data_IF_006242898752
#
_entry.id   IF_006242898752
#
_cell.length_a   1.000
_cell.length_b   1.000
_cell.length_c   1.000
_cell.angle_alpha   90.00
_cell.angle_beta   90.00
_cell.angle_gamma   90.00
#
_symmetry.space_group_name_H-M   'P 1'
#
loop_
_entity.id
_entity.type
_entity.pdbx_description
1 polymer ?
#
# COMPACT_ATOMS: atom_id res chain seq x y z
N UNK A 1 34.47 20.36 -8.96
CA UNK A 1 33.38 19.25 -8.71
C UNK A 1 32.82 18.99 -10.60
N UNK A 2 32.92 17.96 -11.11
CA UNK A 2 33.53 17.70 -12.65
C UNK A 2 31.39 18.02 -13.19
N UNK A 3 31.67 18.77 -14.15
CA UNK A 3 30.18 19.00 -14.90
C UNK A 3 29.39 18.41 -15.12
N UNK A 4 30.19 17.11 -15.40
CA UNK A 4 29.10 16.11 -15.46
C UNK A 4 28.36 15.18 -14.84
N UNK A 5 28.09 15.59 -13.31
CA UNK A 5 27.14 15.09 -12.50
C UNK A 5 26.10 15.13 -12.45
N UNK A 6 25.74 16.11 -12.81
CA UNK A 6 24.19 16.60 -13.23
C UNK A 6 23.61 16.15 -14.77
N UNK A 7 24.34 15.70 -15.45
CA UNK A 7 23.75 15.07 -16.77
C UNK A 7 22.82 13.86 -16.66
N UNK A 8 21.45 13.58 -16.89
CA UNK A 8 20.66 12.75 -17.04
C UNK A 8 21.24 11.32 -17.67
N UNK A 9 21.22 10.11 -17.26
CA UNK A 9 21.66 9.25 -18.04
C UNK A 9 20.35 8.27 -19.03
N UNK A 10 20.40 8.41 -20.17
CA UNK A 10 18.86 8.22 -21.19
C UNK A 10 18.96 7.37 -21.26
N UNK A 11 17.89 6.36 -20.93
CA UNK A 11 17.54 5.22 -21.53
C UNK A 11 17.96 3.81 -20.20
N UNK A 12 17.93 4.66 -19.18
CA UNK A 12 18.16 3.75 -17.65
C UNK A 12 17.14 3.89 -16.83
N UNK A 13 16.62 2.88 -16.20
CA UNK A 13 15.57 2.75 -15.25
C UNK A 13 16.04 2.14 -13.87
N UNK A 14 16.25 2.27 -13.23
CA UNK A 14 16.29 1.47 -11.81
C UNK A 14 15.36 1.86 -10.64
N UNK A 15 15.00 1.06 -9.82
CA UNK A 15 13.83 1.13 -8.73
C UNK A 15 14.33 1.00 -7.70
N UNK A 16 13.58 0.94 -6.90
CA UNK A 16 13.60 0.88 -5.39
C UNK A 16 12.42 0.06 -4.34
N UNK A 17 12.85 -0.90 -3.72
CA UNK A 17 11.69 -1.43 -3.60
C UNK A 17 11.36 -1.19 -2.03
N UNK A 18 10.46 -0.76 -1.76
CA UNK A 18 10.20 -0.35 -0.34
C UNK A 18 8.82 -0.90 0.15
N UNK A 19 8.50 -0.84 1.44
CA UNK A 19 7.17 -1.27 1.75
C UNK A 19 6.86 0.19 3.20
N UNK A 20 5.42 0.49 3.12
CA UNK A 20 5.08 1.54 3.67
C UNK A 20 3.53 0.59 4.80
N UNK A 21 3.09 0.85 5.58
CA UNK A 21 2.17 0.40 6.38
C UNK A 21 2.65 0.72 7.67
N UNK A 22 1.86 -0.20 8.75
CA UNK A 22 1.65 -0.20 9.99
C UNK A 22 1.73 -1.39 10.75
N UNK A 23 1.95 -1.44 11.94
CA UNK A 23 2.03 -2.54 13.12
C UNK A 23 1.28 -2.16 14.03
N UNK A 24 0.34 -2.51 14.72
CA UNK A 24 -0.72 -2.11 15.75
C UNK A 24 -0.58 -3.14 16.91
N UNK A 25 -0.77 -2.92 18.03
CA UNK A 25 -1.04 -3.75 19.08
C UNK A 25 -2.19 -3.40 20.03
N UNK A 26 -2.63 -3.93 20.82
CA UNK A 26 -4.06 -3.20 21.43
C UNK A 26 -3.05 -3.27 23.14
N UNK A 27 -3.34 -2.26 23.74
CA UNK A 27 -2.95 -1.83 24.94
C UNK A 27 -3.72 -2.92 25.80
N UNK A 28 -2.44 -3.39 26.75
CA UNK A 28 -2.84 -4.00 28.32
C UNK A 28 -3.91 -2.84 28.86
N UNK A 29 -4.96 -3.62 29.79
CA UNK A 29 -5.03 -2.44 30.68
C UNK A 29 -4.17 -1.93 31.71
N UNK A 30 -3.31 -2.21 32.35
CA UNK A 30 -1.60 -1.53 33.00
C UNK A 30 -1.54 -0.49 31.93
N UNK A 31 -0.83 -0.60 30.89
CA UNK A 31 -0.58 -0.03 30.14
C UNK A 31 -1.54 1.55 29.66
N UNK A 32 -3.04 1.15 29.60
CA UNK A 32 -4.04 2.17 29.22
C UNK A 32 -3.66 3.15 30.51
N UNK A 33 -4.00 2.51 31.78
CA UNK A 33 -3.75 3.23 33.26
C UNK A 33 -2.69 4.30 33.18
N UNK A 34 -1.55 4.01 32.58
CA UNK A 34 -0.48 5.34 32.38
C UNK A 34 -0.10 5.71 31.45
N UNK A 35 -1.39 5.60 30.42
CA UNK A 35 -1.20 6.94 29.40
C UNK A 35 -2.05 8.04 30.04
N UNK A 36 -1.71 9.23 29.46
CA UNK A 36 -2.38 10.44 29.65
C UNK A 36 -3.82 10.21 28.69
N UNK A 37 -3.95 9.63 28.00
CA UNK A 37 -5.20 9.56 27.20
C UNK A 37 -5.87 8.05 27.26
N UNK A 38 -6.72 8.19 28.21
CA UNK A 38 -7.38 6.98 28.84
C UNK A 38 -8.49 6.00 27.76
N UNK A 39 -9.15 6.70 27.03
CA UNK A 39 -9.40 6.16 25.46
C UNK A 39 -9.04 5.65 24.56
N UNK A 40 -7.52 5.72 24.66
CA UNK A 40 -6.88 5.17 23.95
C UNK A 40 -6.67 3.31 23.91
N UNK A 41 -6.87 2.71 23.18
CA UNK A 41 -6.81 1.25 22.88
C UNK A 41 -5.73 0.18 22.37
N UNK A 42 -5.17 1.21 21.69
CA UNK A 42 -3.96 0.32 21.20
C UNK A 42 -2.64 1.74 20.92
N UNK A 43 -1.34 1.13 20.61
CA UNK A 43 -0.67 1.81 20.06
C UNK A 43 -0.33 1.02 19.27
N UNK A 44 0.40 1.19 17.27
CA UNK A 44 0.49 1.70 16.77
C UNK A 44 1.61 2.45 16.15
N UNK A 45 2.24 2.05 14.76
CA UNK A 45 3.81 2.15 14.79
C UNK A 45 3.56 2.41 12.95
N UNK A 46 3.58 3.35 12.16
CA UNK A 46 3.69 3.47 10.75
C UNK A 46 4.79 3.59 10.27
N UNK A 47 5.43 3.20 9.03
CA UNK A 47 6.54 3.60 8.83
C UNK A 47 6.66 2.76 6.98
N UNK A 48 8.03 3.40 7.02
CA UNK A 48 8.40 3.24 5.96
C UNK A 48 10.06 2.61 5.63
N UNK A 49 10.13 1.57 4.81
CA UNK A 49 11.40 0.09 5.15
C UNK A 49 11.55 -0.08 3.98
N UNK A 50 12.64 -0.43 3.78
CA UNK A 50 13.05 -1.41 2.94
C UNK A 50 12.41 -2.63 2.70
N UNK A 51 12.00 -3.10 1.44
CA UNK A 51 11.52 -4.17 1.88
C UNK A 51 11.90 -5.83 2.02
N UNK A 52 12.93 -5.76 2.05
CA UNK A 52 13.78 -6.94 2.81
C UNK A 52 13.79 -7.21 4.25
N UNK A 53 13.21 -8.21 4.84
CA UNK A 53 13.06 -8.26 6.08
C UNK A 53 14.99 -8.53 6.66
N UNK A 54 14.78 -7.73 7.64
CA UNK A 54 16.94 -8.82 7.99
C UNK A 54 16.64 -9.74 9.07
N UNK A 55 17.24 -10.66 9.01
CA UNK A 55 17.33 -11.65 9.02
C UNK A 55 16.99 -11.71 10.52
N UNK A 56 16.95 -12.78 10.65
CA UNK A 56 16.04 -13.03 12.69
C UNK A 56 15.75 -11.83 13.23
N UNK A 57 14.82 -11.01 12.50
CA UNK A 57 14.10 -9.63 12.77
C UNK A 57 12.59 -10.02 13.08
N UNK A 58 11.67 -9.53 14.43
CA UNK A 58 10.46 -9.84 14.38
C UNK A 58 10.03 -8.46 13.36
N UNK A 59 10.54 -7.85 12.70
CA UNK A 59 10.05 -6.76 12.13
C UNK A 59 10.01 -6.68 10.77
N UNK A 60 8.75 -6.20 10.15
CA UNK A 60 8.24 -6.27 8.93
C UNK A 60 9.77 -5.26 7.92
N UNK A 61 10.18 -5.72 6.74
CA UNK A 61 11.23 -4.93 6.36
C UNK A 61 12.38 -4.43 6.88
N UNK A 62 12.95 -3.36 6.37
CA UNK A 62 13.76 -3.06 6.87
C UNK A 62 15.46 -3.51 7.28
N UNK A 63 15.66 -4.41 6.34
CA UNK A 63 17.25 -5.46 5.88
C UNK A 63 18.22 -4.36 5.81
N UNK A 64 17.68 -3.42 4.81
CA UNK A 64 18.72 -2.18 4.19
C UNK A 64 18.21 -0.20 4.35
N UNK A 65 19.38 0.17 5.07
CA UNK A 65 18.90 1.82 4.85
C UNK A 65 18.34 2.42 4.14
N UNK A 66 17.63 3.19 3.91
CA UNK A 66 17.12 3.50 2.44
C UNK A 66 17.37 5.37 2.90
N UNK A 67 18.13 6.43 3.66
CA UNK A 67 18.75 7.07 4.02
C UNK A 67 19.75 7.84 2.58
N UNK A 68 20.25 6.89 1.75
CA UNK A 68 20.66 7.22 1.32
C UNK A 68 20.24 7.62 -0.25
N UNK A 69 19.01 7.58 -0.76
CA UNK A 69 18.20 8.39 -1.14
C UNK A 69 16.45 8.59 -1.00
N UNK A 70 16.45 9.18 0.32
CA UNK A 70 15.45 9.53 0.77
C UNK A 70 15.61 10.41 1.90
N UNK A 71 15.37 11.88 1.71
CA UNK A 71 16.01 12.98 2.57
C UNK A 71 15.26 13.21 3.67
N UNK A 72 13.56 12.76 3.81
CA UNK A 72 12.57 13.01 4.66
C UNK A 72 11.63 12.59 4.33
N UNK A 73 10.47 11.95 5.31
CA UNK A 73 9.33 11.11 5.46
C UNK A 73 8.72 12.35 6.24
N UNK A 74 7.26 12.49 5.40
CA UNK A 74 6.41 13.12 6.56
C UNK A 74 5.28 12.31 6.15
N UNK A 75 5.16 11.98 8.19
CA UNK A 75 3.85 11.28 7.68
C UNK A 75 2.53 12.30 8.44
N UNK A 76 1.32 12.74 7.73
CA UNK A 76 0.34 13.04 7.83
C UNK A 76 -0.51 12.63 8.71
N UNK A 77 -0.77 12.85 10.37
CA UNK A 77 -1.86 11.83 10.98
C UNK A 77 -3.12 12.69 10.81
N UNK A 78 -4.35 12.25 11.62
CA UNK A 78 -5.32 13.02 11.98
C UNK A 78 -5.07 14.33 12.48
N UNK A 79 -6.00 14.82 12.25
CA UNK A 79 -5.75 16.35 12.98
C UNK A 79 -6.26 16.39 14.37
N UNK A 80 -6.93 15.34 15.09
CA UNK A 80 -6.83 15.46 16.44
C UNK A 80 -5.86 14.67 17.34
N UNK A 81 -4.46 14.64 16.53
CA UNK A 81 -3.05 14.55 17.31
C UNK A 81 -2.46 15.78 17.27
N UNK A 82 -2.07 15.93 18.42
CA UNK A 82 -1.33 17.03 18.51
C UNK A 82 0.23 17.26 17.65
N UNK A 83 0.61 18.13 16.21
CA UNK A 83 1.38 18.02 15.23
C UNK A 83 1.02 17.23 14.58
N UNK A 84 -0.13 17.29 13.90
CA UNK A 84 -0.44 16.12 12.98
C UNK A 84 0.67 15.64 11.97
N UNK A 85 1.07 16.57 11.31
CA UNK A 85 2.38 16.22 10.47
C UNK A 85 3.64 16.56 11.04
N UNK A 86 4.37 14.84 10.95
CA UNK A 86 5.06 14.03 11.45
C UNK A 86 6.59 14.05 10.24
N UNK A 87 7.50 15.34 10.48
CA UNK A 87 8.48 15.08 9.84
C UNK A 87 10.01 14.30 10.81
N UNK A 88 9.72 13.09 9.77
CA UNK A 88 11.38 12.29 10.09
C UNK A 88 12.17 12.38 8.99
N UNK A 89 13.52 13.43 9.59
CA UNK A 89 14.79 13.27 8.64
C UNK A 89 15.79 12.37 8.54
N UNK A 90 15.47 11.62 9.61
CA UNK A 90 16.99 10.29 9.23
C UNK A 90 15.60 8.98 10.09
N UNK A 91 16.55 7.71 9.22
CA UNK A 91 15.88 6.23 9.41
C UNK A 91 16.27 6.19 11.37
N UNK A 92 15.28 5.57 11.79
CA UNK A 92 13.93 4.67 11.14
C UNK A 92 12.99 6.20 10.51
N UNK A 93 12.45 5.58 9.79
CA UNK A 93 11.33 6.46 8.87
C UNK A 93 9.99 5.40 8.93
N UNK A 94 9.54 6.15 10.67
CA UNK A 94 8.47 5.49 11.30
C UNK A 94 8.28 6.97 12.44
N UNK A 95 6.82 6.81 12.56
CA UNK A 95 5.83 7.02 13.63
C UNK A 95 5.26 6.35 14.41
N UNK A 96 5.71 6.39 15.55
CA UNK A 96 4.92 5.61 16.99
C UNK A 96 3.71 6.41 17.96
N UNK A 97 2.85 5.88 18.20
CA UNK A 97 1.59 6.61 18.77
C UNK A 97 0.59 5.52 19.30
N UNK A 98 -0.51 6.10 20.00
CA UNK A 98 -1.56 5.77 20.77
C UNK A 98 -2.90 6.16 19.64
N UNK A 99 -4.06 5.48 20.07
CA UNK A 99 -5.15 5.71 19.74
C UNK A 99 -5.94 4.56 19.70
N UNK A 100 -7.31 5.26 18.67
CA UNK A 100 -8.57 4.13 19.39
C UNK A 100 -9.11 4.13 17.70
N UNK A 101 -9.01 5.11 16.75
CA UNK A 101 -9.10 5.13 15.49
C UNK A 101 -8.59 4.65 14.47
N UNK A 102 -9.08 3.75 13.42
CA UNK A 102 -8.82 4.06 12.20
C UNK A 102 -8.91 5.32 11.28
N UNK A 103 -7.99 5.26 10.52
CA UNK A 103 -7.75 6.83 9.53
C UNK A 103 -6.65 6.85 8.30
N UNK A 104 -7.04 7.64 7.50
CA UNK A 104 -6.01 7.53 6.52
C UNK A 104 -4.53 8.62 6.70
N UNK A 105 -3.75 7.85 7.17
CA UNK A 105 -2.24 8.68 7.00
C UNK A 105 -1.46 9.21 5.54
N UNK A 106 -1.49 9.99 5.78
CA UNK A 106 -0.84 10.48 3.71
C UNK A 106 0.84 10.45 4.58
N UNK A 107 1.48 9.87 3.37
CA UNK A 107 2.84 9.39 4.19
C UNK A 107 3.47 9.89 2.77
N UNK A 108 4.43 11.17 3.17
CA UNK A 108 4.94 11.72 1.76
C UNK A 108 6.59 11.56 1.74
N UNK A 109 7.24 11.06 0.84
CA UNK A 109 8.29 10.91 0.45
C UNK A 109 9.39 11.92 -0.08
N UNK A 110 10.59 12.89 0.95
CA UNK A 110 11.11 13.39 0.10
C UNK A 110 12.35 13.15 -0.20
N UNK A 111 12.91 12.81 -1.62
CA UNK A 111 14.23 12.41 -2.05
C UNK A 111 15.42 13.23 -1.71
N UNK A 112 16.70 12.76 -1.52
CA UNK A 112 17.92 13.61 -1.62
C UNK A 112 17.71 14.57 -2.95
N UNK A 113 18.87 15.72 -2.84
CA UNK A 113 18.40 16.80 -3.84
C UNK A 113 19.49 16.15 -4.99
N UNK A 114 20.74 14.90 -4.66
CA UNK A 114 20.94 14.84 -6.33
C UNK A 114 19.91 13.87 -7.15
N UNK A 115 18.85 13.34 -6.64
CA UNK A 115 17.49 12.72 -7.40
C UNK A 115 17.47 13.70 -8.34
N UNK A 116 17.34 14.93 -7.62
CA UNK A 116 15.98 15.64 -8.63
C UNK A 116 14.67 15.76 -8.67
N UNK A 117 14.47 14.71 -8.23
CA UNK A 117 13.03 14.15 -8.31
C UNK A 117 12.13 14.78 -7.42
N UNK A 118 10.60 14.80 -8.14
CA UNK A 118 9.31 15.51 -7.34
C UNK A 118 9.00 14.02 -5.73
N UNK A 119 8.86 15.05 -4.54
CA UNK A 119 8.14 14.10 -4.04
C UNK A 119 7.23 12.90 -4.18
N UNK A 120 7.11 12.21 -3.56
CA UNK A 120 5.68 11.17 -3.58
C UNK A 120 4.80 11.20 -2.58
N UNK A 121 3.45 11.16 -2.78
CA UNK A 121 2.83 10.35 -1.64
C UNK A 121 1.82 9.43 -1.72
N UNK A 122 1.81 8.60 -0.68
CA UNK A 122 1.30 7.89 -0.50
C UNK A 122 -0.24 7.72 0.71
N UNK A 123 -1.22 6.90 0.51
CA UNK A 123 -2.29 6.95 1.20
C UNK A 123 -2.01 5.53 1.81
N UNK A 124 -2.26 5.82 3.28
CA UNK A 124 -2.19 4.32 4.00
C UNK A 124 -3.22 4.20 4.65
N UNK A 125 -3.93 3.28 5.03
CA UNK A 125 -5.20 3.52 6.15
C UNK A 125 -5.01 2.77 7.34
N UNK A 126 -4.47 3.27 8.50
CA UNK A 126 -4.17 2.83 9.70
C UNK A 126 -5.45 1.91 10.00
N UNK A 127 -4.34 0.60 9.86
CA UNK A 127 -5.15 -0.80 10.20
C UNK A 127 -4.94 -0.68 11.99
N UNK A 128 -5.99 -0.97 12.52
CA UNK A 128 -6.09 -1.31 14.37
C UNK A 128 -6.32 -2.86 14.88
N UNK A 129 -7.83 -3.03 14.18
CA UNK A 129 -8.23 -4.05 14.19
C UNK A 129 -7.76 -5.98 13.15
N UNK A 130 -7.96 -6.88 13.97
CA UNK A 130 -7.63 -7.78 13.16
C UNK A 130 -8.45 -7.96 11.72
N UNK A 131 -8.19 -8.53 10.85
CA UNK A 131 -8.35 -8.28 9.14
C UNK A 131 -9.45 -9.81 9.44
N UNK A 132 -10.74 -9.48 8.88
CA UNK A 132 -11.99 -10.00 8.92
C UNK A 132 -12.53 -10.23 7.59
N UNK A 133 -13.05 -11.68 6.91
CA UNK A 133 -14.18 -11.81 5.93
C UNK A 133 -15.68 -12.08 6.02
N UNK A 134 -16.45 -11.20 5.02
CA UNK A 134 -17.88 -11.81 5.24
C UNK A 134 -17.87 -12.76 5.61
N UNK A 135 -17.56 -13.42 4.82
CA UNK A 135 -17.75 -15.22 5.29
C UNK A 135 -17.37 -15.92 6.38
N UNK A 136 -16.09 -14.97 6.92
CA UNK A 136 -15.88 -16.04 8.81
C UNK A 136 -17.17 -15.41 10.02
N UNK A 137 -17.64 -14.57 9.63
CA UNK A 137 -19.07 -14.29 10.58
C UNK A 137 -18.19 -13.50 11.67
N UNK A 138 -17.21 -13.11 11.90
CA UNK A 138 -16.31 -12.81 13.03
C UNK A 138 -16.58 -11.01 12.76
N UNK A 139 -16.84 -10.54 13.84
CA UNK A 139 -17.18 -8.85 14.12
C UNK A 139 -15.65 -7.89 13.31
N UNK A 140 -16.29 -6.95 12.20
CA UNK A 140 -14.75 -6.45 12.40
C UNK A 140 -14.44 -5.54 12.97
N UNK A 141 -14.70 -5.32 14.25
CA UNK A 141 -14.78 -5.03 15.26
C UNK A 141 -14.98 -5.81 16.81
N UNK A 142 -13.54 -6.43 16.49
CA UNK A 142 -13.65 -7.62 18.13
C UNK A 142 -13.34 -6.35 19.35
N UNK A 143 -13.85 -7.53 20.49
CA UNK A 143 -14.12 -6.91 21.83
C UNK A 143 -11.92 -6.56 21.82
N UNK A 144 -11.52 -6.07 22.83
CA UNK A 144 -10.56 -5.82 23.32
C UNK A 144 -10.03 -6.83 24.12
N UNK A 145 -10.51 -8.18 24.59
CA UNK A 145 -9.69 -9.00 24.40
C UNK A 145 -9.67 -10.22 23.66
N UNK A 146 -10.75 -10.11 22.77
CA UNK A 146 -10.01 -10.89 21.52
C UNK A 146 -8.99 -10.36 20.80
N UNK A 147 -9.12 -9.06 20.76
CA UNK A 147 -8.37 -8.25 19.80
C UNK A 147 -6.66 -8.49 20.14
N UNK A 148 -6.67 -8.59 22.01
CA UNK A 148 -5.65 -9.06 22.56
C UNK A 148 -4.98 -10.37 22.60
N UNK A 149 -5.89 -11.24 22.70
CA UNK A 149 -5.37 -12.55 21.94
C UNK A 149 -4.46 -13.10 20.40
N UNK A 150 -5.44 -12.09 19.20
CA UNK A 150 -4.86 -12.24 18.13
C UNK A 150 -4.09 -11.81 17.76
N UNK A 151 -2.56 -11.03 18.66
CA UNK A 151 -1.84 -10.44 18.84
C UNK A 151 -1.65 -9.47 17.52
N UNK A 152 -0.61 -8.90 17.24
CA UNK A 152 -0.17 -7.94 16.71
C UNK A 152 -0.96 -7.97 15.11
N UNK A 153 -1.50 -6.47 14.94
CA UNK A 153 -1.63 -6.34 12.95
C UNK A 153 -1.18 -5.67 12.61
N UNK A 154 -0.84 -6.55 11.56
CA UNK A 154 -0.12 -5.94 10.41
C UNK A 154 -0.58 -5.86 9.14
N UNK A 155 -0.46 -4.42 8.30
CA UNK A 155 -1.29 -3.77 7.36
C UNK A 155 0.27 -3.12 6.53
N UNK A 156 1.24 -4.15 5.73
CA UNK A 156 1.72 -3.79 4.87
C UNK A 156 1.64 -3.61 3.53
N UNK A 157 2.13 -2.79 2.69
CA UNK A 157 1.97 -2.72 1.34
C UNK A 157 3.48 -2.51 0.91
N UNK A 158 3.54 -3.81 -0.25
CA UNK A 158 4.69 -3.31 -1.53
C UNK A 158 4.73 -2.63 -2.51
N UNK A 159 5.45 -1.66 -2.76
CA UNK A 159 5.68 -0.93 -3.87
C UNK A 159 7.19 -0.26 -4.12
N UNK A 160 7.52 -0.07 -5.37
CA UNK A 160 8.78 0.26 -6.37
C UNK A 160 9.39 1.26 -6.74
N UNK A 161 9.95 2.23 -6.17
CA UNK A 161 10.13 3.87 -6.28
C UNK A 161 11.20 3.45 -7.73
N UNK A 162 10.53 3.98 -8.68
CA UNK A 162 11.32 3.96 -10.30
C UNK A 162 12.01 5.40 -10.55
N UNK A 163 13.18 5.51 -10.89
CA UNK A 163 13.60 6.22 -11.16
C UNK A 163 14.24 6.38 -12.85
N UNK A 164 13.32 6.75 -13.45
CA UNK A 164 13.22 6.89 -15.28
C UNK A 164 14.66 7.91 -15.42
N UNK A 165 15.32 7.88 -15.93
CA UNK A 165 16.65 9.08 -16.92
C UNK A 165 17.59 9.58 -15.58
N UNK A 166 17.95 8.64 -14.24
CA UNK A 166 18.43 9.38 -13.27
C UNK A 166 19.85 10.17 -13.53
N UNK A 167 20.54 11.14 -12.89
CA UNK A 167 21.22 12.00 -12.75
C UNK A 167 22.30 10.45 -12.41
N UNK A 168 23.53 11.01 -13.60
CA UNK A 168 24.82 10.27 -13.15
C UNK A 168 24.94 9.99 -12.23
N UNK A 169 25.30 11.06 -11.19
CA UNK A 169 25.90 11.50 -9.78
C UNK A 169 24.83 10.02 -8.89
N UNK A 170 23.43 10.84 -9.03
CA UNK A 170 22.29 9.66 -8.77
C UNK A 170 22.22 8.50 -8.62
N UNK A 171 23.02 7.82 -10.23
CA UNK A 171 22.51 6.57 -10.34
C UNK A 171 24.04 6.21 -9.81
N UNK A 172 25.12 6.95 -9.24
CA UNK A 172 26.36 5.77 -9.18
C UNK A 172 26.22 6.04 -7.74
N UNK A 173 24.82 6.59 -6.36
CA UNK A 173 24.67 6.08 -5.43
C UNK A 173 23.63 5.14 -5.58
N UNK A 174 23.05 4.95 -6.11
CA UNK A 174 21.86 3.62 -6.57
C UNK A 174 23.07 2.53 -6.56
N UNK A 175 23.80 2.65 -7.91
CA UNK A 175 24.36 1.43 -7.71
C UNK A 175 25.52 0.85 -6.92
N UNK A 176 26.05 1.77 -5.91
CA UNK A 176 26.49 1.62 -4.60
C UNK A 176 25.90 1.13 -3.42
N UNK A 177 24.76 1.18 -3.71
CA UNK A 177 23.52 0.93 -2.71
C UNK A 177 22.46 -0.36 -3.48
N UNK A 178 22.92 -1.32 -3.60
CA UNK A 178 22.17 -2.46 -4.05
C UNK A 178 21.12 -2.66 -3.23
N UNK A 179 19.88 -3.29 -3.94
CA UNK A 179 18.15 -3.68 -2.28
C UNK A 179 19.25 -4.89 -2.04
N UNK A 180 18.70 -5.55 -1.11
CA UNK A 180 18.84 -6.68 -0.87
C UNK A 180 17.35 -7.30 -1.57
N UNK A 181 18.02 -8.66 -2.13
CA UNK A 181 16.95 -9.52 -2.45
C UNK A 181 15.69 -9.99 -1.51
N UNK A 182 14.66 -9.93 -2.27
CA UNK A 182 13.44 -10.61 -0.88
C UNK A 182 14.18 -12.55 -1.44
N UNK A 183 13.88 -12.79 -0.40
CA UNK A 183 13.51 -14.22 -0.05
C UNK A 183 12.61 -15.14 -0.95
N UNK A 184 13.13 -16.12 -2.03
CA UNK A 184 12.55 -16.50 -3.47
C UNK A 184 11.62 -17.76 -2.91
N UNK A 185 11.72 -17.97 -2.12
CA UNK A 185 10.01 -18.58 -1.18
C UNK A 185 9.61 -18.02 0.10
N UNK A 186 8.29 -18.39 0.38
CA UNK A 186 7.34 -18.22 1.05
C UNK A 186 8.19 -19.43 2.89
N UNK A 187 8.33 -18.43 3.83
CA UNK A 187 9.08 -18.74 5.16
C UNK A 187 8.63 -18.12 6.32
N UNK A 188 7.63 -17.40 6.17
CA UNK A 188 6.66 -16.80 6.97
C UNK A 188 5.47 -16.33 6.55
N UNK A 189 4.89 -15.96 7.29
CA UNK A 189 3.71 -15.45 7.06
C UNK A 189 3.03 -14.36 5.35
N UNK A 190 2.12 -14.24 5.11
CA UNK A 190 2.39 -13.38 4.30
C UNK A 190 1.63 -11.99 4.24
N UNK A 191 2.27 -10.84 4.04
CA UNK A 191 1.11 -9.63 4.20
C UNK A 191 0.07 -9.39 3.64
N UNK A 192 -1.60 -9.38 4.22
CA UNK A 192 -2.63 -9.37 3.97
C UNK A 192 -3.00 -8.18 2.58
N UNK A 193 -3.68 -8.75 1.69
CA UNK A 193 -3.82 -8.12 0.45
C UNK A 193 -5.47 -7.85 0.44
N UNK A 194 -6.13 -6.85 0.60
CA UNK A 194 -7.22 -6.54 0.30
C UNK A 194 -7.48 -6.55 -1.11
N UNK A 195 -7.00 -6.70 -2.22
CA UNK A 195 -7.60 -7.40 -3.46
C UNK A 195 -7.26 -8.82 -3.94
N UNK A 196 -6.70 -9.41 -2.45
CA UNK A 196 -6.75 -10.64 -2.65
C UNK A 196 -7.30 -11.43 -1.15
N UNK A 197 -8.14 -11.32 -0.46
CA UNK A 197 -9.23 -11.80 0.45
C UNK A 197 -9.01 -13.07 1.11
N UNK A 198 -8.47 -14.29 -0.08
CA UNK A 198 -7.92 -15.60 -0.20
C UNK A 198 -6.56 -15.69 0.47
N UNK A 199 -5.93 -14.46 0.68
CA UNK A 199 -4.57 -14.14 1.30
C UNK A 199 -4.49 -14.23 3.08
N UNK A 200 -5.75 -14.04 3.32
CA UNK A 200 -6.02 -13.66 4.76
C UNK A 200 -5.43 -14.62 5.71
N UNK A 201 -5.79 -16.37 5.28
CA UNK A 201 -5.28 -17.39 6.34
C UNK A 201 -4.03 -17.47 5.80
N UNK A 202 -3.20 -16.98 5.11
CA UNK A 202 -1.63 -16.98 4.65
C UNK A 202 -0.83 -15.99 5.49
N UNK A 203 -2.24 -15.14 5.82
CA UNK A 203 -1.38 -13.63 6.91
C UNK A 203 -1.25 -14.08 8.28
N UNK A 204 -2.02 -15.22 8.85
CA UNK A 204 -2.11 -15.31 10.23
C UNK A 204 -0.95 -15.85 10.94
N UNK A 205 -1.21 -15.23 12.29
CA UNK A 205 0.41 -15.79 12.94
C UNK A 205 1.57 -15.59 12.73
N UNK A 206 2.03 -14.70 13.04
CA UNK A 206 3.30 -14.07 13.11
C UNK A 206 3.59 -12.76 12.75
N UNK A 207 5.33 -12.28 11.78
CA UNK A 207 5.45 -11.32 11.67
C UNK A 207 5.39 -11.74 9.87
N UNK A 208 4.95 -11.18 9.35
CA UNK A 208 4.84 -11.20 7.67
C UNK A 208 6.02 -10.91 6.90
N UNK A 209 6.27 -11.34 5.72
CA UNK A 209 7.44 -11.29 4.70
C UNK A 209 7.24 -10.96 3.87
N UNK A 210 7.65 -10.39 2.46
CA UNK A 210 7.60 -10.56 1.06
C UNK A 210 8.50 -11.20 0.83
N UNK A 211 7.92 -12.14 -0.56
CA UNK A 211 8.78 -13.01 -1.35
C UNK A 211 9.12 -12.67 -2.88
N UNK A 212 10.03 -13.16 -3.67
CA UNK A 212 9.82 -13.28 -5.45
C UNK A 212 8.71 -13.83 -5.33
N UNK A 213 8.11 -15.13 -4.90
CA UNK A 213 7.21 -16.08 -5.50
C UNK A 213 5.59 -15.15 -4.70
N UNK A 214 5.65 -14.67 -4.01
CA UNK A 214 4.57 -13.61 -4.32
C UNK A 214 3.85 -12.26 -5.38
N UNK A 215 5.34 -11.69 -5.96
CA UNK A 215 5.37 -11.14 -7.10
C UNK A 215 4.99 -11.46 -8.65
N UNK A 216 5.90 -13.02 -8.38
CA UNK A 216 5.29 -14.01 -9.79
C UNK A 216 3.29 -14.57 -9.48
N UNK A 217 3.08 -14.57 -8.25
CA UNK A 217 1.54 -14.88 -8.17
C UNK A 217 0.75 -13.69 -8.68
N UNK A 218 1.26 -12.22 -7.75
CA UNK A 218 0.48 -11.36 -8.41
C UNK A 218 0.74 -11.04 -9.62
N UNK A 219 1.51 -11.19 -10.39
CA UNK A 219 1.84 -10.85 -12.12
C UNK A 219 0.54 -12.00 -12.45
N UNK A 220 0.96 -13.24 -12.36
CA UNK A 220 -0.64 -13.96 -12.89
C UNK A 220 -2.11 -13.89 -12.30
N UNK A 221 -2.20 -13.26 -11.46
CA UNK A 221 -3.29 -12.67 -10.65
C UNK A 221 -4.38 -11.56 -11.63
N UNK A 222 -3.21 -10.43 -11.85
CA UNK A 222 -3.25 -9.31 -13.01
C UNK A 222 -3.50 -9.81 -14.24
N UNK A 223 -2.83 -10.72 -14.62
CA UNK A 223 -2.82 -11.34 -15.94
C UNK A 223 -4.16 -11.63 -16.12
N UNK A 224 -4.74 -12.49 -15.30
CA UNK A 224 -6.24 -13.19 -15.54
C UNK A 224 -7.34 -12.32 -14.79
N UNK A 225 -6.94 -11.21 -14.31
CA UNK A 225 -7.67 -9.88 -14.15
C UNK A 225 -7.86 -9.68 -15.52
N UNK A 226 -6.83 -8.99 -15.91
CA UNK A 226 -6.90 -8.50 -17.48
C UNK A 226 -7.81 -8.98 -18.62
N UNK A 227 -7.40 -10.56 -18.56
CA UNK A 227 -8.16 -10.93 -19.85
C UNK A 227 -9.90 -11.10 -19.25
N UNK A 228 -10.27 -11.54 -18.17
CA UNK A 228 -11.60 -10.80 -17.68
C UNK A 228 -12.03 -9.82 -18.21
N UNK A 229 -11.69 -8.42 -18.11
CA UNK A 229 -11.78 -7.78 -18.46
C UNK A 229 -12.07 -7.30 -19.93
N UNK A 230 -11.10 -7.39 -20.79
CA UNK A 230 -11.00 -7.63 -21.89
C UNK A 230 -12.34 -8.54 -22.71
N UNK A 231 -12.94 -10.23 -21.97
CA UNK A 231 -13.86 -10.44 -22.28
C UNK A 231 -14.91 -9.68 -21.74
N UNK A 232 -14.99 -9.33 -20.55
CA UNK A 232 -16.40 -8.68 -20.95
C UNK A 232 -16.54 -6.65 -21.26
N UNK A 233 -15.35 -6.14 -21.70
CA UNK A 233 -15.66 -5.30 -21.75
C UNK A 233 -15.74 -5.52 -23.39
N UNK A 234 -15.40 -7.02 -24.27
CA UNK A 234 -16.54 -7.63 -25.70
C UNK A 234 -17.86 -7.56 -25.34
N UNK A 235 -18.32 -8.08 -24.36
CA UNK A 235 -19.31 -8.56 -24.10
C UNK A 235 -20.76 -7.37 -23.72
N UNK A 236 -19.93 -6.51 -23.00
CA UNK A 236 -20.69 -5.21 -22.74
C UNK A 236 -21.15 -4.64 -23.87
N UNK A 237 -20.03 -4.17 -24.66
CA UNK A 237 -20.00 -3.48 -25.92
C UNK A 237 -21.11 -4.12 -27.43
N UNK A 238 -21.24 -5.40 -27.34
CA UNK A 238 -21.78 -6.16 -28.26
C UNK A 238 -23.12 -5.84 -27.72
N UNK A 239 -23.35 -5.73 -26.52
CA UNK A 239 -25.07 -5.62 -25.47
C UNK A 239 -25.33 -4.39 -26.07
N UNK A 240 -24.51 -3.58 -25.83
CA UNK A 240 -24.61 -1.71 -26.15
C UNK A 240 -25.41 -1.63 -27.65
N UNK A 241 -24.55 -2.14 -28.38
CA UNK A 241 -24.95 -1.97 -29.87
C UNK A 241 -25.83 -2.64 -29.95
N UNK A 242 -26.59 -3.97 -29.42
CA UNK A 242 -27.89 -4.73 -29.26
C UNK A 242 -28.99 -4.07 -29.02
N UNK A 243 -28.46 -3.21 -27.60
CA UNK A 243 -29.96 -2.31 -27.47
C UNK A 243 -29.90 -0.63 -27.90
N UNK A 244 -28.62 -0.44 -28.75
CA UNK A 244 -29.54 0.92 -28.92
C UNK A 244 -29.81 1.05 -30.78
N UNK A 245 -29.28 -0.48 -30.99
CA UNK A 245 -30.02 -0.94 -32.38
C UNK A 245 -32.06 -1.27 -32.35
N UNK A 246 -31.97 -1.58 -30.77
CA UNK A 246 -33.76 -1.57 -30.75
C UNK A 246 -34.15 -0.34 -29.82
N UNK A 247 -33.34 0.61 -29.58
CA UNK A 247 -34.11 1.58 -29.16
C UNK A 247 -34.25 3.10 -30.38
N UNK A 248 -33.33 2.77 -31.72
CA UNK A 248 -33.54 3.10 -32.78
C UNK A 248 -34.55 2.38 -33.38
N UNK A 249 -35.11 1.40 -33.48
CA UNK A 249 -36.37 0.72 -33.82
C UNK A 249 -37.21 1.24 -33.36
N UNK A 250 -37.40 1.32 -31.95
CA UNK A 250 -38.51 1.90 -31.41
C UNK A 250 -38.48 3.52 -31.42
N UNK A 251 -37.61 3.97 -31.63
CA UNK A 251 -37.90 5.60 -31.91
C UNK A 251 -38.66 5.86 -33.09
N UNK A 252 -38.26 4.97 -34.53
CA UNK A 252 -38.72 5.22 -35.44
C UNK A 252 -40.58 4.40 -35.42
N UNK A 253 -40.53 3.42 -34.86
CA UNK A 253 -42.08 3.13 -34.78
C UNK A 253 -42.73 4.04 -34.22
N UNK A 254 -42.36 5.16 -33.01
CA UNK A 254 -42.87 5.94 -32.21
C UNK A 254 -43.46 6.97 -33.26
N UNK A 255 -42.11 7.37 -33.81
CA UNK A 255 -42.67 8.43 -34.24
C UNK A 255 -43.58 8.44 -35.76
N UNK A 256 -43.71 6.86 -36.47
CA UNK A 256 -44.59 6.67 -37.52
C UNK A 256 -46.01 6.83 -36.92
N UNK A 257 -45.85 6.15 -35.47
CA UNK A 257 -47.14 5.95 -34.85
C UNK A 257 -47.91 7.19 -34.26
N UNK A 258 -46.76 8.24 -34.01
CA UNK A 258 -47.03 9.72 -33.77
C UNK A 258 -47.64 10.95 -35.01
N UNK A 259 -47.06 10.43 -36.68
CA UNK A 259 -47.18 10.91 -37.61
C UNK A 259 -48.80 10.58 -37.80
N UNK A 260 -49.23 9.54 -38.07
CA UNK A 260 -50.58 8.85 -38.74
C UNK A 260 -51.74 9.09 -37.56
N UNK A 261 -51.42 9.78 -36.48
CA UNK A 261 -52.60 10.28 -35.26
C UNK A 261 -52.53 11.66 -35.82
N UNK A 262 -51.74 12.57 -36.36
CA UNK A 262 -51.83 13.76 -37.20
C UNK A 262 -52.57 13.66 -38.52
N UNK A 263 -52.52 12.86 -38.79
CA UNK A 263 -53.49 12.79 -40.09
C UNK A 263 -55.19 12.75 -39.99
#
# INVERSE_FOLDING_TARGET
>A
MASNDRVRVRGVTIHRPIIYGNTAWVLTPKEREALPSPDHTHRWTVAVRSAASAPDSNEVGGADDLSYFIKRVTFKLHDTYPNPTRNVDKPPFEVSETGWGEFDITIRITFVQESGEKAITFYHHLKLHPWTTPESGEPEIPTLENALKAGPVHSWQYDEIVFNDPFQSFLNILTAHPPTPLPKVKRRPVPYHIANMASLEASKGGTPEFTQEMEKEEAERLDKALKQIVEDTHKWRNKLIEKENESNKYKKELEAALQSKLK
#
